data_IF_462059973654
#
_entry.id   IF_462059973654
#
_cell.length_a   1.000
_cell.length_b   1.000
_cell.length_c   1.000
_cell.angle_alpha   90.00
_cell.angle_beta   90.00
_cell.angle_gamma   90.00
#
_symmetry.space_group_name_H-M   'P 1'
#
loop_
_entity.id
_entity.type
_entity.pdbx_description
1 polymer ?
#
# COMPACT_ATOMS: atom_id res chain seq x y z
N UNK A 1 -0.46 -13.14 10.42
CA UNK A 1 -1.52 -11.90 11.36
C UNK A 1 -2.73 -12.15 10.61
N UNK A 2 -3.81 -11.32 11.47
CA UNK A 2 -4.72 -10.48 10.98
C UNK A 2 -4.50 -9.08 10.25
N UNK A 3 -5.25 -8.90 9.52
CA UNK A 3 -4.92 -7.64 8.75
C UNK A 3 -5.00 -6.80 9.46
N UNK A 4 -4.41 -5.51 9.32
CA UNK A 4 -4.44 -4.21 10.29
C UNK A 4 -4.90 -2.92 9.53
N UNK A 5 -4.90 -1.86 9.89
CA UNK A 5 -4.94 -0.38 8.82
C UNK A 5 -3.41 0.50 9.77
N UNK A 6 -3.33 0.85 8.67
CA UNK A 6 -2.83 2.35 8.80
C UNK A 6 -2.82 3.64 8.15
N UNK A 7 -2.52 4.79 8.63
CA UNK A 7 -3.10 5.83 8.11
C UNK A 7 -1.73 6.83 7.15
N UNK A 8 -1.40 6.98 6.38
CA UNK A 8 -0.67 7.46 5.44
C UNK A 8 -0.95 8.92 4.82
N UNK A 9 -0.91 10.07 5.08
CA UNK A 9 -1.06 11.81 4.93
C UNK A 9 -2.68 11.61 4.63
N UNK A 10 -3.25 11.30 5.69
CA UNK A 10 -4.57 11.30 6.23
C UNK A 10 -5.61 10.19 5.00
N UNK A 11 -4.79 9.21 4.39
CA UNK A 11 -5.10 8.10 3.67
C UNK A 11 -5.32 7.19 4.47
N UNK A 12 -6.00 5.69 4.17
CA UNK A 12 -6.51 4.88 4.72
C UNK A 12 -5.69 3.70 4.34
N UNK A 13 -4.89 2.89 4.73
CA UNK A 13 -5.29 1.42 3.87
C UNK A 13 -5.55 0.54 4.74
N UNK A 14 -5.74 -0.48 4.49
CA UNK A 14 -5.91 -2.01 5.41
C UNK A 14 -4.75 -2.76 3.99
N UNK A 15 -3.99 -3.14 5.22
CA UNK A 15 -3.08 -4.27 4.55
C UNK A 15 -3.61 -6.26 5.39
N UNK A 16 -2.81 -6.71 4.15
CA UNK A 16 -3.79 -8.27 4.53
C UNK A 16 -2.41 -8.94 4.48
N UNK A 17 -1.71 -9.58 5.01
CA UNK A 17 -1.18 -11.09 4.63
C UNK A 17 -1.01 -12.05 3.62
N UNK A 18 -1.04 -12.21 2.92
CA UNK A 18 -1.43 -13.26 2.16
C UNK A 18 0.14 -14.40 1.68
N UNK A 19 0.04 -15.33 2.05
CA UNK A 19 0.59 -16.52 2.04
C UNK A 19 0.36 -17.01 -0.06
N UNK A 20 0.97 -17.01 -0.84
CA UNK A 20 0.91 -17.84 -1.84
C UNK A 20 1.13 -19.00 -1.57
N UNK A 21 0.51 -19.58 -2.61
CA UNK A 21 0.88 -21.37 -2.91
C UNK A 21 2.06 -21.75 -2.82
N UNK A 22 3.30 -21.04 -3.57
CA UNK A 22 4.52 -21.11 -3.63
C UNK A 22 5.46 -21.09 -2.24
N UNK A 23 4.34 -20.82 -1.13
CA UNK A 23 5.02 -20.33 -0.15
C UNK A 23 5.60 -18.68 0.24
N UNK A 24 5.33 -18.22 -0.62
CA UNK A 24 5.96 -16.46 -0.67
C UNK A 24 4.78 -15.74 0.29
N UNK A 25 5.65 -15.06 1.19
CA UNK A 25 4.70 -13.54 1.39
C UNK A 25 4.60 -12.75 0.65
N UNK A 26 3.28 -12.38 0.51
CA UNK A 26 2.69 -10.83 -0.23
C UNK A 26 1.95 -10.15 0.72
N UNK A 27 1.57 -9.08 0.47
CA UNK A 27 0.79 -7.63 1.59
C UNK A 27 0.14 -7.29 0.30
N UNK A 28 -1.25 -7.24 0.40
CA UNK A 28 -2.55 -6.49 0.04
C UNK A 28 -2.74 -5.63 0.96
N UNK A 29 -2.67 -4.20 -0.22
CA UNK A 29 -2.70 -2.99 0.39
C UNK A 29 -4.10 -2.99 -0.30
N UNK A 30 -5.44 -2.58 0.66
CA UNK A 30 -6.54 -1.86 0.28
C UNK A 30 -6.86 0.08 0.85
N UNK A 31 -6.71 0.35 -0.33
CA UNK A 31 -6.90 2.09 -0.08
C UNK A 31 -8.65 2.20 0.57
N UNK A 32 -8.35 2.41 1.50
CA UNK A 32 -10.29 2.43 2.01
C UNK A 32 -10.69 3.82 1.54
N UNK A 33 -10.07 4.92 1.81
CA UNK A 33 -10.36 6.68 0.98
C UNK A 33 -9.95 6.94 0.03
N UNK A 34 -9.38 5.68 -1.00
CA UNK A 34 -8.80 5.82 -2.24
C UNK A 34 -9.55 6.16 -3.11
N UNK A 35 -8.95 6.33 -4.45
CA UNK A 35 -9.82 5.78 -5.70
C UNK A 35 -10.62 4.76 -5.30
N UNK A 36 -11.77 4.94 -6.59
CA UNK A 36 -12.61 3.86 -7.41
C UNK A 36 -13.17 3.42 -5.92
N UNK A 37 -14.01 4.34 -4.82
CA UNK A 37 -14.95 4.17 -3.50
C UNK A 37 -14.07 3.26 -2.81
N UNK A 38 -12.48 2.94 -2.50
CA UNK A 38 -12.07 2.24 -1.52
C UNK A 38 -11.78 1.21 -1.77
N UNK A 39 -12.22 0.66 -3.43
CA UNK A 39 -11.70 -0.74 -4.08
C UNK A 39 -10.28 -0.45 -4.44
N UNK A 40 -9.70 0.84 -4.75
CA UNK A 40 -8.23 0.93 -5.10
C UNK A 40 -7.06 0.28 -4.32
N UNK A 41 -6.59 -0.52 -4.95
CA UNK A 41 -4.90 -1.20 -3.96
C UNK A 41 -3.78 -1.80 -4.88
N UNK A 42 -2.79 -2.19 -4.15
CA UNK A 42 -1.87 -2.77 -5.25
C UNK A 42 -1.01 -4.16 -3.77
N UNK A 43 -0.97 -4.88 -4.41
CA UNK A 43 -0.28 -6.02 -3.82
C UNK A 43 1.38 -6.18 -4.26
N UNK A 44 1.93 -5.64 -2.96
CA UNK A 44 3.57 -6.44 -2.80
C UNK A 44 3.89 -7.41 -2.58
N UNK A 45 4.62 -8.50 -3.54
CA UNK A 45 4.79 -9.82 -3.12
C UNK A 45 6.26 -9.66 -3.20
N UNK A 46 7.15 -10.54 -1.52
CA UNK A 46 8.19 -10.66 -2.01
C UNK A 46 8.81 -11.74 -3.16
N UNK A 47 9.54 -11.11 -4.41
CA UNK A 47 10.20 -12.17 -5.15
C UNK A 47 11.36 -12.52 -4.63
N UNK A 48 10.96 -13.90 -4.89
CA UNK A 48 12.30 -14.77 -4.54
C UNK A 48 13.82 -14.80 -5.15
N UNK A 49 14.16 -13.17 -4.93
CA UNK A 49 14.93 -12.73 -5.34
C UNK A 49 15.54 -11.86 -3.99
N UNK A 50 16.86 -11.89 -3.51
CA UNK A 50 17.49 -11.66 -2.60
C UNK A 50 16.65 -11.95 -0.99
N UNK A 51 16.87 -13.54 -0.63
CA UNK A 51 16.89 -14.03 0.69
C UNK A 51 18.32 -12.87 0.97
N UNK A 52 18.60 -12.20 2.19
CA UNK A 52 19.53 -12.32 2.85
C UNK A 52 19.70 -13.80 3.06
N UNK A 53 21.32 -13.91 2.78
CA UNK A 53 21.96 -15.22 3.51
C UNK A 53 21.89 -15.47 4.55
N UNK A 54 21.08 -14.70 5.87
CA UNK A 54 21.23 -15.29 7.10
C UNK A 54 19.72 -15.61 7.22
N UNK A 55 18.49 -15.43 6.62
CA UNK A 55 17.16 -15.34 6.86
C UNK A 55 16.61 -16.85 5.97
N UNK A 56 16.75 -18.54 7.54
CA UNK A 56 16.36 -19.41 6.94
C UNK A 56 14.89 -19.96 6.84
N UNK A 57 14.07 -18.83 7.24
CA UNK A 57 12.54 -19.11 6.27
C UNK A 57 12.32 -18.47 5.26
N UNK A 58 12.80 -17.55 4.73
CA UNK A 58 12.57 -16.87 3.25
C UNK A 58 12.07 -15.88 3.85
N UNK A 59 11.64 -15.66 4.81
CA UNK A 59 9.91 -15.16 4.97
C UNK A 59 9.88 -14.24 6.23
N UNK A 60 11.47 -13.44 6.25
CA UNK A 60 11.36 -12.05 7.17
C UNK A 60 9.71 -11.49 6.85
N UNK A 61 8.98 -11.64 7.91
CA UNK A 61 8.07 -10.33 7.56
C UNK A 61 8.45 -8.85 7.65
N UNK A 62 7.86 -8.24 6.82
CA UNK A 62 8.05 -6.70 6.47
C UNK A 62 7.68 -6.38 7.37
N UNK A 63 8.45 -5.22 8.69
CA UNK A 63 7.91 -5.05 9.86
C UNK A 63 6.41 -3.63 9.29
N UNK A 64 6.18 -3.16 10.62
CA UNK A 64 4.76 -2.02 10.14
C UNK A 64 5.70 -0.85 9.51
N UNK A 65 6.65 -0.83 9.81
CA UNK A 65 7.19 0.81 9.74
C UNK A 65 7.72 0.76 7.84
N UNK A 66 7.96 -0.79 7.46
CA UNK A 66 8.78 -0.80 6.24
C UNK A 66 7.34 -0.64 5.24
N UNK A 67 6.00 -1.35 5.86
CA UNK A 67 5.01 -1.51 4.89
C UNK A 67 4.31 0.07 5.05
N UNK A 68 4.41 0.79 6.11
CA UNK A 68 4.37 2.34 6.08
C UNK A 68 5.06 2.45 4.79
N UNK A 69 6.37 2.25 5.13
CA UNK A 69 7.08 3.65 3.61
C UNK A 69 6.77 2.95 2.32
N UNK A 70 6.29 1.74 2.30
CA UNK A 70 5.85 0.98 0.68
C UNK A 70 4.53 1.75 0.54
N UNK A 71 3.58 1.96 1.27
CA UNK A 71 2.28 2.68 1.58
C UNK A 71 2.40 3.94 0.88
N UNK A 72 3.51 5.16 1.29
CA UNK A 72 4.09 6.17 1.34
C UNK A 72 4.70 6.43 0.01
N UNK A 73 5.47 5.69 -0.52
CA UNK A 73 6.12 5.60 -1.67
C UNK A 73 5.14 5.30 -3.15
N UNK A 74 4.14 4.24 -2.62
CA UNK A 74 2.81 4.00 -3.65
C UNK A 74 2.46 5.87 -3.73
N UNK A 75 2.04 6.25 -2.29
CA UNK A 75 1.28 7.70 -2.63
C UNK A 75 1.78 8.62 -3.04
N UNK A 76 2.92 8.94 -3.30
CA UNK A 76 3.98 9.56 -3.81
C UNK A 76 4.18 9.63 -5.31
N UNK A 77 4.56 8.44 -5.88
CA UNK A 77 4.37 7.92 -7.58
C UNK A 77 2.85 8.00 -8.02
N UNK A 78 1.77 7.62 -7.13
CA UNK A 78 0.75 8.08 -7.40
C UNK A 78 0.02 9.51 -7.69
N UNK A 79 0.09 10.34 -6.73
CA UNK A 79 0.06 11.92 -6.83
C UNK A 79 0.91 12.40 -7.84
N UNK A 80 2.38 11.79 -8.36
CA UNK A 80 3.65 12.35 -9.23
C UNK A 80 2.78 13.19 -10.55
N UNK A 81 3.32 13.84 -10.92
CA UNK A 81 2.86 14.55 -12.32
C UNK A 81 3.37 13.33 -13.34
N UNK A 82 2.65 13.10 -13.69
CA UNK A 82 1.38 12.00 -14.75
C UNK A 82 2.41 10.57 -14.27
N UNK A 83 1.51 10.67 -12.98
CA UNK A 83 1.68 9.15 -11.96
C UNK A 83 -0.18 8.97 -12.20
N UNK A 84 0.02 7.55 -11.90
CA UNK A 84 -1.72 6.92 -11.92
C UNK A 84 -2.57 7.49 -11.46
N UNK A 85 -2.54 8.50 -10.68
CA UNK A 85 -3.38 8.69 -10.18
C UNK A 85 -3.79 10.51 -11.00
N UNK A 86 -3.32 10.94 -11.70
CA UNK A 86 -3.43 12.34 -12.74
C UNK A 86 -4.14 11.77 -13.93
N UNK A 87 -4.08 10.46 -14.55
CA UNK A 87 -4.30 9.90 -15.60
C UNK A 87 -5.67 8.95 -15.32
N UNK A 88 -5.36 7.98 -14.57
CA UNK A 88 -6.07 6.84 -14.34
C UNK A 88 -7.43 7.19 -13.66
N UNK A 89 -7.26 8.20 -12.91
CA UNK A 89 -8.48 8.80 -11.46
C UNK A 89 -8.46 10.62 -11.51
N UNK A 90 -8.58 10.87 -12.31
CA UNK A 90 -8.50 13.02 -12.62
C UNK A 90 -9.61 13.35 -11.66
N UNK A 91 -10.87 12.24 -11.29
CA UNK A 91 -11.44 12.81 -10.19
C UNK A 91 -11.21 12.53 -8.78
N UNK A 92 -10.30 12.20 -7.96
CA UNK A 92 -9.95 11.55 -6.79
C UNK A 92 -9.38 12.68 -6.41
N UNK A 93 -9.40 13.15 -5.42
CA UNK A 93 -9.32 14.14 -5.20
C UNK A 93 -8.48 13.58 -3.14
N UNK A 94 -6.93 14.20 -3.21
CA UNK A 94 -6.43 13.88 -1.96
C UNK A 94 -7.17 13.81 -0.26
N UNK A 95 -6.95 12.67 0.40
CA UNK A 95 -7.68 12.83 1.38
C UNK A 95 -7.37 14.33 2.55
N UNK A 96 -5.83 14.56 2.63
CA UNK A 96 -5.58 15.58 2.98
C UNK A 96 -6.25 17.05 2.47
N UNK A 97 -6.97 16.77 1.00
CA UNK A 97 -7.41 18.19 0.69
C UNK A 97 -8.74 18.32 0.59
N UNK A 98 -9.30 17.04 1.43
CA UNK A 98 -10.98 17.14 1.83
C UNK A 98 -11.00 17.67 2.85
N UNK A 99 -9.97 17.89 3.93
CA UNK A 99 -10.23 18.36 5.24
C UNK A 99 -10.25 19.95 5.07
N UNK A 100 -9.78 20.36 4.25
CA UNK A 100 -10.15 22.09 3.72
C UNK A 100 -10.95 22.73 2.75
N UNK A 101 -12.60 21.64 2.99
CA UNK A 101 -13.89 21.75 2.33
C UNK A 101 -15.39 22.29 3.85
N UNK A 102 -14.70 22.89 4.43
CA UNK A 102 -15.75 23.49 5.75
C UNK A 102 -15.94 24.71 5.74
N UNK A 103 -16.52 25.32 4.95
CA UNK A 103 -16.90 26.92 5.19
C UNK A 103 -17.62 26.81 5.87
#
# INVERSE_FOLDING_TARGET
MGDFEISVDHELFRISERYQPDGRLSYDFSWLNGPADGTYGFTIGRGGGEVAPNDPDGASRMSREALVEEAHSFQDSFYTAGGIGEEDFPVHIPARMHGNSAG
#
